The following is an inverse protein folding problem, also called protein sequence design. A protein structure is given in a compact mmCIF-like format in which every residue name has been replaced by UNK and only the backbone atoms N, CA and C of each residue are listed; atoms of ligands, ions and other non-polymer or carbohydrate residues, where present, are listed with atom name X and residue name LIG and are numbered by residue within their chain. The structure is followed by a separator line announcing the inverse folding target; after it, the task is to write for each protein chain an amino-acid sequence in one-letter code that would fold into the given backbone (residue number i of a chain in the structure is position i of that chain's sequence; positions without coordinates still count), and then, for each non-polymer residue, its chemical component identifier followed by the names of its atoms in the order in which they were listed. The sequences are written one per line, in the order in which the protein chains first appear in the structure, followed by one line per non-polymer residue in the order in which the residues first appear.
data_IF_507663522646
#
_entry.id   IF_507663522646
#
_cell.length_a   1.000
_cell.length_b   1.000
_cell.length_c   1.000
_cell.angle_alpha   90.00
_cell.angle_beta   90.00
_cell.angle_gamma   90.00
#
_symmetry.space_group_name_H-M   'P 1'
#
loop_
_entity.id
_entity.type
_entity.pdbx_description
1 polymer ?
#
# COMPACT_ATOMS: atom_id res chain seq x y z
N UNK A 1 4.58 30.41 17.19
CA UNK A 1 5.64 29.45 17.13
C UNK A 1 5.16 28.34 16.12
N UNK A 2 4.42 27.74 15.50
CA UNK A 2 4.55 26.38 14.95
C UNK A 2 5.46 25.07 15.73
N UNK A 3 4.50 24.04 16.33
CA UNK A 3 5.11 23.10 16.74
C UNK A 3 5.28 22.24 15.89
N UNK A 4 6.68 21.39 15.95
CA UNK A 4 6.82 20.94 14.60
C UNK A 4 7.44 19.39 15.23
N UNK A 5 7.38 18.42 14.66
CA UNK A 5 8.28 17.02 14.86
C UNK A 5 9.29 17.17 13.73
N UNK A 6 10.64 17.67 14.46
CA UNK A 6 11.77 17.33 13.71
C UNK A 6 12.19 16.00 13.69
N UNK A 7 12.61 15.85 12.03
CA UNK A 7 12.69 14.67 11.17
C UNK A 7 13.87 14.01 11.97
N UNK A 8 14.87 14.59 12.54
CA UNK A 8 15.55 13.65 13.44
C UNK A 8 15.03 13.64 14.27
N UNK A 9 14.12 13.92 15.55
CA UNK A 9 13.92 13.01 16.46
C UNK A 9 12.89 12.27 16.50
N UNK A 10 12.14 12.06 14.82
CA UNK A 10 11.33 11.23 14.30
C UNK A 10 12.40 9.67 14.32
N UNK A 11 13.53 10.26 13.20
CA UNK A 11 14.73 9.08 13.04
C UNK A 11 15.02 8.01 14.30
N UNK A 12 15.73 8.93 15.15
CA UNK A 12 16.07 8.77 16.84
C UNK A 12 14.98 8.10 17.48
N UNK A 13 14.04 8.18 17.93
CA UNK A 13 12.52 8.03 18.14
C UNK A 13 12.16 6.64 17.63
N UNK A 14 12.13 6.35 16.51
CA UNK A 14 11.96 5.31 15.65
C UNK A 14 12.72 4.08 15.70
N UNK A 15 14.46 4.51 15.49
CA UNK A 15 15.95 3.85 16.13
C UNK A 15 15.97 3.34 17.49
N UNK A 16 15.79 4.32 18.30
CA UNK A 16 15.63 3.94 20.02
C UNK A 16 14.78 3.01 20.29
N UNK A 17 13.74 2.79 19.71
CA UNK A 17 12.84 1.67 20.37
C UNK A 17 13.07 0.76 20.06
N UNK A 18 13.65 -0.04 19.42
CA UNK A 18 14.07 -1.29 19.21
C UNK A 18 15.48 -1.22 18.14
N UNK A 19 16.59 -0.66 18.61
CA UNK A 19 17.52 -0.47 17.81
C UNK A 19 18.03 -1.60 16.72
N UNK A 20 18.38 -2.90 17.73
CA UNK A 20 19.00 -4.18 17.53
C UNK A 20 17.53 -4.54 16.14
N UNK A 21 16.77 -4.21 16.80
CA UNK A 21 15.69 -5.00 15.50
C UNK A 21 15.38 -4.16 14.61
N UNK A 22 15.47 -2.89 14.64
CA UNK A 22 15.56 -2.13 12.95
C UNK A 22 16.72 -1.80 12.22
N UNK A 23 17.85 -1.96 13.07
CA UNK A 23 19.11 -2.58 12.18
C UNK A 23 18.99 -3.67 11.54
N UNK A 24 18.83 -4.32 12.24
CA UNK A 24 18.76 -5.95 11.81
C UNK A 24 17.45 -6.26 10.52
N UNK A 25 16.25 -5.50 10.72
CA UNK A 25 15.28 -4.84 9.88
C UNK A 25 15.50 -4.31 8.69
N UNK A 26 15.89 -3.55 8.93
CA UNK A 26 16.80 -2.24 7.56
C UNK A 26 17.79 -3.65 7.26
N UNK A 27 18.78 -3.91 7.67
CA UNK A 27 19.69 -4.56 7.52
C UNK A 27 19.55 -6.35 6.25
N UNK A 28 18.40 -6.66 6.73
CA UNK A 28 17.83 -7.62 6.32
C UNK A 28 16.65 -7.18 5.11
N UNK A 29 16.16 -6.19 5.12
CA UNK A 29 15.72 -5.57 4.12
C UNK A 29 16.46 -5.45 2.76
N UNK A 30 17.96 -4.95 3.21
CA UNK A 30 18.53 -4.50 2.44
C UNK A 30 19.28 -5.95 1.85
N UNK A 31 19.60 -6.97 2.59
CA UNK A 31 20.08 -8.38 1.95
C UNK A 31 18.92 -8.65 1.37
N UNK A 32 17.56 -8.43 1.55
CA UNK A 32 15.93 -9.29 0.71
C UNK A 32 16.53 -8.12 -0.51
N UNK A 33 16.76 -7.11 -0.70
CA UNK A 33 16.72 -6.14 -2.40
C UNK A 33 17.84 -6.79 -2.48
N UNK A 34 18.81 -6.83 -2.09
CA UNK A 34 20.07 -7.31 -3.17
C UNK A 34 20.07 -9.17 -3.49
N UNK A 35 19.74 -10.06 -2.52
CA UNK A 35 19.64 -11.24 -2.53
C UNK A 35 18.13 -11.42 -3.57
N UNK A 36 17.72 -10.37 -4.04
CA UNK A 36 16.29 -10.68 -4.68
C UNK A 36 16.02 -10.02 -6.04
N UNK A 37 16.93 -9.09 -6.54
CA UNK A 37 17.35 -8.07 -7.38
C UNK A 37 18.30 -7.82 -8.04
N UNK A 38 19.47 -8.50 -7.80
CA UNK A 38 20.68 -8.44 -8.42
C UNK A 38 21.23 -7.11 -8.87
N UNK A 39 20.89 -6.22 -8.10
CA UNK A 39 21.50 -4.79 -8.27
C UNK A 39 22.41 -4.26 -7.84
N UNK A 40 23.70 -4.12 -8.76
CA UNK A 40 24.60 -3.40 -8.08
C UNK A 40 24.85 -2.69 -7.18
N UNK A 41 26.15 -2.27 -5.98
CA UNK A 41 26.07 -1.41 -5.02
C UNK A 41 26.27 0.00 -5.01
N UNK A 42 26.19 0.40 -5.67
CA UNK A 42 25.82 2.18 -6.46
C UNK A 42 24.31 2.31 -6.14
N UNK A 43 23.19 1.49 -6.15
CA UNK A 43 22.12 1.66 -5.88
C UNK A 43 21.99 1.61 -4.66
N UNK A 44 23.29 1.50 -3.68
CA UNK A 44 23.09 1.48 -2.06
C UNK A 44 23.14 2.42 -1.70
N UNK A 45 23.87 3.21 -2.39
CA UNK A 45 24.22 4.93 -2.06
C UNK A 45 22.84 5.46 -2.39
N UNK A 46 22.46 5.73 -2.78
CA UNK A 46 21.09 6.27 -3.45
C UNK A 46 20.02 6.03 -2.68
N UNK A 47 19.76 4.70 -2.10
CA UNK A 47 18.86 4.47 -1.67
C UNK A 47 19.16 4.78 -0.05
N UNK A 48 20.24 4.94 0.42
CA UNK A 48 20.39 5.61 1.63
C UNK A 48 20.51 7.10 1.47
N UNK A 49 20.45 7.95 0.75
CA UNK A 49 20.25 9.08 0.60
C UNK A 49 18.86 9.41 0.30
N UNK A 50 18.15 8.75 -0.35
CA UNK A 50 16.37 8.37 -0.33
C UNK A 50 15.80 8.08 0.84
N UNK A 51 16.70 7.23 1.89
CA UNK A 51 15.47 6.35 2.66
C UNK A 51 16.32 7.45 4.16
N UNK A 52 17.40 8.09 4.12
CA UNK A 52 17.76 9.38 4.86
C UNK A 52 16.99 10.62 4.76
N UNK A 53 16.24 10.41 3.56
CA UNK A 53 15.60 11.99 3.34
C UNK A 53 13.99 12.27 4.11
N UNK A 54 14.51 12.12 5.04
CA UNK A 54 13.16 12.67 6.76
C UNK A 54 12.85 13.88 6.21
N UNK A 55 11.24 14.37 6.53
CA UNK A 55 10.83 15.20 6.18
C UNK A 55 10.36 15.99 7.31
N UNK A 56 10.69 17.34 8.15
CA UNK A 56 9.77 17.51 9.40
C UNK A 56 8.10 17.41 8.71
N UNK A 57 7.22 17.12 9.87
CA UNK A 57 5.76 16.83 10.27
C UNK A 57 5.81 17.79 11.46
N UNK A 58 4.73 18.28 10.97
CA UNK A 58 4.07 19.28 11.52
C UNK A 58 3.32 18.31 13.34
N UNK A 59 3.86 18.78 14.47
CA UNK A 59 3.42 17.66 15.63
C UNK A 59 1.70 17.34 15.82
N UNK A 60 1.25 17.94 15.43
CA UNK A 60 -0.56 17.91 14.90
C UNK A 60 -0.76 16.39 14.17
N UNK A 61 -0.27 16.46 13.48
CA UNK A 61 -0.26 15.85 12.22
C UNK A 61 0.40 14.36 12.69
N UNK A 62 1.55 14.09 12.77
CA UNK A 62 1.93 13.21 13.36
C UNK A 62 1.33 12.11 14.63
N UNK A 63 0.87 13.52 15.92
CA UNK A 63 0.10 12.97 16.54
C UNK A 63 -1.05 11.84 16.77
N UNK A 64 -1.79 13.11 15.32
CA UNK A 64 -3.31 12.45 14.98
C UNK A 64 -2.73 11.03 14.26
N UNK A 65 -1.62 11.19 13.58
CA UNK A 65 -1.78 9.84 13.08
C UNK A 65 -1.77 8.70 13.61
N UNK A 66 -0.62 9.02 14.58
CA UNK A 66 -0.35 8.05 16.01
C UNK A 66 -1.98 7.34 16.48
N UNK A 67 -2.49 8.51 16.91
CA UNK A 67 -3.90 7.98 17.53
C UNK A 67 -4.96 7.77 16.74
N UNK A 68 -4.89 7.99 15.71
CA UNK A 68 -6.21 7.65 14.65
C UNK A 68 -5.99 6.63 13.97
N UNK A 69 -4.63 6.08 13.64
CA UNK A 69 -3.95 5.65 12.70
C UNK A 69 -4.01 4.08 13.67
N UNK A 70 -3.08 3.92 14.24
CA UNK A 70 -2.88 3.05 15.35
C UNK A 70 -3.32 3.13 16.32
N UNK A 71 -3.57 3.74 17.34
CA UNK A 71 -3.73 3.40 18.70
C UNK A 71 -5.33 3.08 18.22
N UNK A 72 -6.17 3.98 17.76
CA UNK A 72 -7.51 3.82 18.27
C UNK A 72 -8.52 3.71 17.11
N UNK A 73 -7.68 3.27 15.73
CA UNK A 73 -8.06 2.60 14.45
C UNK A 73 -9.49 3.25 13.93
N UNK A 74 -9.52 4.77 14.08
CA UNK A 74 -10.66 5.23 14.25
C UNK A 74 -11.45 5.26 12.76
N UNK A 75 -10.66 5.20 11.15
CA UNK A 75 -11.57 4.88 10.41
C UNK A 75 -12.22 3.39 9.99
N UNK A 76 -11.50 2.13 10.33
CA UNK A 76 -11.83 1.23 9.81
C UNK A 76 -13.13 0.75 11.65
N UNK A 77 -13.32 1.71 12.44
CA UNK A 77 -14.47 1.32 13.22
C UNK A 77 -15.36 2.49 12.89
N UNK A 78 -15.16 3.24 11.63
CA UNK A 78 -16.20 4.58 11.20
C UNK A 78 -16.46 5.36 12.24
N UNK A 79 -15.51 6.19 12.94
CA UNK A 79 -15.20 6.92 13.74
C UNK A 79 -14.21 7.68 13.70
N UNK A 80 -13.66 7.70 12.38
CA UNK A 80 -12.75 9.06 12.07
C UNK A 80 -13.53 10.11 11.43
N UNK A 81 -13.05 11.41 12.11
CA UNK A 81 -13.62 12.09 11.77
C UNK A 81 -13.18 13.65 10.59
N UNK A 82 -13.06 14.10 9.94
CA UNK A 82 -12.38 14.99 9.26
C UNK A 82 -13.08 16.77 8.65
N UNK A 83 -12.83 17.37 9.02
CA UNK A 83 -13.38 18.82 9.21
C UNK A 83 -15.27 18.95 9.73
N UNK A 84 -15.43 17.79 10.57
CA UNK A 84 -16.76 17.89 11.66
C UNK A 84 -17.25 16.92 10.73
N UNK A 85 -16.60 15.98 9.65
CA UNK A 85 -18.10 15.46 8.73
C UNK A 85 -17.14 13.27 8.69
N UNK A 86 -18.14 12.73 8.98
CA UNK A 86 -17.93 11.80 9.44
C UNK A 86 -17.05 11.13 8.22
N UNK A 87 -16.08 10.34 8.54
CA UNK A 87 -15.36 9.63 6.77
C UNK A 87 -15.89 8.24 6.68
N UNK A 88 -16.63 8.09 5.48
CA UNK A 88 -17.69 7.24 5.26
C UNK A 88 -16.46 6.42 4.15
N UNK A 89 -15.79 5.50 3.76
CA UNK A 89 -15.03 4.76 2.82
C UNK A 89 -16.67 4.28 2.06
N UNK A 90 -17.68 3.58 2.48
CA UNK A 90 -18.45 3.38 1.91
C UNK A 90 -19.42 4.18 0.92
N UNK A 91 -18.87 5.56 0.50
CA UNK A 91 -19.32 6.45 -0.25
C UNK A 91 -18.99 6.20 -1.35
N UNK A 92 -17.83 5.69 -1.07
CA UNK A 92 -17.15 5.54 -2.99
C UNK A 92 -17.73 4.79 -3.99
N UNK A 93 -17.99 5.03 -4.70
CA UNK A 93 -18.73 3.94 -5.64
C UNK A 93 -18.17 4.95 -7.13
N UNK A 94 -18.08 5.24 -7.85
CA UNK A 94 -17.66 5.53 -9.12
C UNK A 94 -15.85 5.44 -9.29
N UNK A 95 -15.34 4.94 -8.84
CA UNK A 95 -13.79 4.79 -9.23
C UNK A 95 -13.38 3.20 -9.26
N UNK A 96 -12.05 2.58 -9.18
CA UNK A 96 -11.81 1.58 -9.50
C UNK A 96 -10.91 1.27 -8.56
N UNK A 97 -10.76 0.16 -7.55
CA UNK A 97 -10.23 -0.14 -6.41
C UNK A 97 -8.84 -1.42 -6.84
N UNK A 98 -7.64 -0.94 -7.11
CA UNK A 98 -6.72 -2.04 -6.88
C UNK A 98 -5.45 -2.23 -5.57
N UNK A 99 -5.29 -3.14 -4.81
CA UNK A 99 -4.57 -3.13 -3.59
C UNK A 99 -3.42 -4.03 -3.85
N UNK A 100 -2.12 -3.78 -3.80
CA UNK A 100 -1.10 -4.26 -3.94
C UNK A 100 -0.36 -5.06 -2.74
N UNK A 101 0.35 -6.02 -2.26
CA UNK A 101 0.96 -6.28 -1.23
C UNK A 101 2.46 -7.24 -1.50
N UNK A 102 3.39 -7.19 -0.53
CA UNK A 102 4.32 -7.35 -0.82
C UNK A 102 3.88 -9.43 0.16
N UNK A 103 4.31 -10.64 -0.24
CA UNK A 103 4.20 -11.68 0.29
C UNK A 103 4.94 -11.36 1.82
N UNK A 104 6.48 -10.93 1.81
CA UNK A 104 7.57 -10.70 2.94
C UNK A 104 7.43 -9.26 3.20
N UNK A 105 6.20 -8.58 3.18
CA UNK A 105 6.22 -7.10 3.91
C UNK A 105 5.84 -7.43 5.27
N UNK A 106 6.82 -6.61 6.15
CA UNK A 106 7.11 -6.51 7.81
C UNK A 106 6.24 -5.25 8.28
N UNK A 107 6.01 -4.53 6.84
CA UNK A 107 5.77 -3.16 7.55
C UNK A 107 4.06 -3.01 7.57
N UNK A 108 3.66 -3.54 6.24
CA UNK A 108 2.27 -3.60 5.65
C UNK A 108 2.05 -5.27 5.93
N UNK A 109 1.48 -5.74 6.24
CA UNK A 109 1.61 -7.41 6.16
C UNK A 109 0.32 -7.57 5.64
N UNK A 110 0.88 -8.78 4.73
CA UNK A 110 -0.25 -9.41 4.32
C UNK A 110 -1.98 -9.06 4.37
N UNK A 111 -2.68 -8.70 3.96
CA UNK A 111 -4.37 -8.66 4.27
C UNK A 111 -4.62 -6.85 4.72
N UNK A 112 -3.53 -6.40 5.39
CA UNK A 112 -3.75 -5.08 5.43
C UNK A 112 -4.44 -4.10 4.52
N UNK A 113 -3.64 -4.12 3.53
CA UNK A 113 -3.91 -3.30 2.52
C UNK A 113 -5.03 -3.93 1.59
N UNK A 114 -5.13 -4.74 1.93
CA UNK A 114 -6.38 -6.09 1.18
C UNK A 114 -7.84 -5.62 1.87
N UNK A 115 -8.09 -5.36 3.19
CA UNK A 115 -8.54 -4.89 4.06
C UNK A 115 -9.44 -3.52 3.55
N UNK A 116 -8.94 -2.46 2.62
CA UNK A 116 -9.43 -1.70 1.95
C UNK A 116 -10.68 -2.06 1.02
N UNK A 117 -10.84 -3.39 0.44
CA UNK A 117 -11.96 -3.81 -0.46
C UNK A 117 -13.11 -3.76 0.50
N UNK A 118 -13.09 -4.24 2.23
CA UNK A 118 -13.99 -4.23 3.28
C UNK A 118 -14.42 -3.34 3.46
N UNK A 119 -13.73 -1.92 3.38
CA UNK A 119 -14.72 -0.61 3.34
C UNK A 119 -14.65 -0.11 2.45
N UNK A 120 -14.54 0.05 1.50
CA UNK A 120 -14.81 0.34 -0.03
C UNK A 120 -15.71 -0.18 -0.48
N UNK A 121 -16.97 -1.22 0.23
CA UNK A 121 -18.08 -1.80 0.01
C UNK A 121 -18.89 -1.97 -1.19
N UNK A 122 -18.76 -0.94 -1.30
CA UNK A 122 -19.66 -0.10 -2.93
C UNK A 122 -18.62 0.03 -3.82
N UNK A 123 -17.84 -0.23 -4.22
CA UNK A 123 -17.04 -0.65 -5.08
C UNK A 123 -17.72 -1.71 -5.68
N UNK A 124 -18.00 -1.97 -7.25
CA UNK A 124 -18.58 -3.09 -7.79
C UNK A 124 -17.49 -4.03 -7.74
N UNK A 125 -17.68 -5.63 -7.98
CA UNK A 125 -16.18 -6.30 -8.06
C UNK A 125 -15.54 -6.58 -9.14
N UNK A 126 -16.19 -6.19 -10.50
CA UNK A 126 -15.36 -5.92 -11.62
C UNK A 126 -14.75 -4.88 -11.78
N UNK A 127 -14.78 -3.90 -10.97
CA UNK A 127 -13.84 -2.55 -10.24
C UNK A 127 -12.48 -3.01 -9.78
N UNK A 128 -12.88 -4.21 -9.47
CA UNK A 128 -11.68 -4.54 -7.76
C UNK A 128 -10.59 -4.98 -8.81
N UNK A 129 -9.57 -5.26 -7.94
CA UNK A 129 -7.98 -6.31 -8.12
C UNK A 129 -7.37 -5.92 -7.02
N UNK A 130 -7.08 -6.90 -6.58
CA UNK A 130 -5.96 -7.38 -5.65
C UNK A 130 -4.86 -8.35 -6.26
N UNK A 131 -3.56 -7.46 -5.85
CA UNK A 131 -2.04 -8.52 -6.57
C UNK A 131 -1.19 -9.06 -5.09
N UNK A 132 -0.99 -10.03 -4.64
CA UNK A 132 -0.10 -9.99 -3.86
C UNK A 132 0.66 -10.87 -4.81
N UNK A 133 2.22 -9.69 -5.05
CA UNK A 133 3.80 -10.42 -5.05
C UNK A 133 4.52 -11.12 -4.45
N UNK A 134 4.82 -12.39 -4.93
CA UNK A 134 5.55 -13.05 -4.24
C UNK A 134 6.78 -12.98 -4.01
N UNK A 135 8.04 -13.40 -3.00
CA UNK A 135 9.41 -13.01 -2.72
C UNK A 135 9.70 -11.49 -2.58
N UNK A 136 8.79 -10.31 -2.49
CA UNK A 136 9.44 -9.28 -2.56
C UNK A 136 8.61 -8.47 -0.29
N UNK A 137 9.46 -7.92 -0.15
CA UNK A 137 9.50 -7.09 1.12
C UNK A 137 8.65 -5.66 0.87
N UNK A 138 8.20 -5.24 1.78
CA UNK A 138 7.80 -3.69 1.77
C UNK A 138 8.45 -2.89 0.37
N UNK A 139 9.27 -2.47 0.61
CA UNK A 139 9.65 -1.58 -0.56
C UNK A 139 9.79 -2.07 -2.36
N UNK A 140 10.04 -3.43 -2.42
CA UNK A 140 10.08 -4.06 -3.52
C UNK A 140 8.38 -4.14 -4.19
N UNK A 141 7.03 -3.64 -3.60
CA UNK A 141 5.86 -3.50 -4.02
C UNK A 141 6.14 -2.16 -4.80
N UNK A 142 7.02 -0.97 -4.74
CA UNK A 142 6.76 0.45 -5.39
C UNK A 142 8.48 0.45 -5.69
N UNK A 143 9.22 -0.53 -5.46
CA UNK A 143 10.49 -0.27 -6.34
C UNK A 143 11.54 -1.29 -6.91
N UNK A 144 12.12 -1.46 -7.13
CA UNK A 144 13.48 -2.51 -7.50
C UNK A 144 13.06 -3.33 -8.83
N UNK A 145 13.23 -3.97 -9.20
CA UNK A 145 13.11 -5.18 -10.78
C UNK A 145 11.92 -5.33 -10.93
N UNK A 146 11.25 -6.03 -9.65
CA UNK A 146 10.29 -6.58 -9.67
C UNK A 146 9.07 -6.18 -10.13
N UNK A 147 8.89 -4.58 -9.29
CA UNK A 147 8.02 -3.53 -9.68
C UNK A 147 8.00 -3.32 -10.61
N UNK A 148 9.14 -2.95 -11.78
CA UNK A 148 8.74 -2.08 -12.68
C UNK A 148 8.60 -4.00 -13.74
N UNK A 149 8.89 -4.88 -13.79
CA UNK A 149 8.96 -6.27 -14.77
C UNK A 149 7.62 -6.87 -14.10
N UNK A 150 6.77 -6.90 -12.68
CA UNK A 150 5.47 -7.66 -12.74
C UNK A 150 4.39 -6.93 -12.41
N UNK A 151 4.97 -5.87 -11.39
CA UNK A 151 3.98 -4.95 -10.73
C UNK A 151 3.10 -3.95 -11.57
N UNK A 152 4.42 -3.00 -11.84
CA UNK A 152 3.65 -1.26 -12.61
C UNK A 152 3.17 -2.08 -13.99
N UNK A 153 3.42 -2.88 -14.75
CA UNK A 153 2.68 -3.40 -16.19
C UNK A 153 1.27 -3.81 -15.41
N UNK A 154 0.91 -4.41 -14.49
CA UNK A 154 -0.12 -5.28 -14.02
C UNK A 154 -0.93 -3.69 -13.79
N UNK A 155 -0.29 -2.80 -12.54
CA UNK A 155 -0.99 -1.32 -12.76
C UNK A 155 -1.96 -0.71 -13.52
N UNK A 156 -0.94 -0.62 -14.77
CA UNK A 156 -1.16 0.02 -16.29
C UNK A 156 -2.39 -0.45 -16.91
N UNK A 157 -2.15 -1.88 -16.98
CA UNK A 157 -3.54 -2.76 -17.45
C UNK A 157 -4.55 -2.77 -16.55
N UNK A 158 -4.53 -2.99 -15.10
CA UNK A 158 -5.76 -2.33 -14.30
C UNK A 158 -6.40 -0.91 -14.90
N UNK A 159 -5.69 -0.16 -14.80
CA UNK A 159 -5.77 1.47 -15.36
C UNK A 159 -6.92 1.88 -16.51
N UNK A 160 -5.97 1.01 -17.70
CA UNK A 160 -6.25 0.72 -19.22
C UNK A 160 -7.64 -0.01 -19.10
N UNK A 161 -7.95 -1.06 -18.45
CA UNK A 161 -9.05 -2.04 -18.93
C UNK A 161 -10.38 -1.05 -17.48
N UNK A 162 -10.04 -0.03 -16.57
CA UNK A 162 -11.20 0.95 -16.47
C UNK A 162 -11.20 1.63 -17.34
N UNK A 163 -10.70 2.50 -17.75
CA UNK A 163 -11.02 3.32 -18.79
C UNK A 163 -11.72 2.69 -20.20
N UNK A 164 -11.99 1.69 -20.63
CA UNK A 164 -12.40 1.66 -22.21
C UNK A 164 -13.66 1.53 -21.49
N UNK A 165 -14.64 2.34 -22.41
CA UNK A 165 -15.95 1.96 -22.13
C UNK A 165 -16.88 0.80 -22.45
N UNK A 166 -17.50 0.19 -21.14
CA UNK A 166 -18.24 -1.30 -21.34
C UNK A 166 -19.06 -0.99 -22.38
N UNK A 167 -19.09 -1.82 -23.39
CA UNK A 167 -20.66 -1.53 -24.37
C UNK A 167 -21.63 -2.57 -23.40
N UNK A 168 -22.78 -2.01 -23.37
CA UNK A 168 -23.62 -1.72 -22.68
C UNK A 168 -23.82 -3.41 -22.29
N UNK A 169 -23.75 -4.25 -21.34
CA UNK A 169 -23.97 -5.39 -21.04
C UNK A 169 -25.27 -5.88 -20.93
N UNK A 170 -26.08 -6.08 -22.01
CA UNK A 170 -27.14 -6.44 -22.21
C UNK A 170 -27.44 -8.07 -21.21
N UNK A 171 -27.79 -7.55 -19.95
CA UNK A 171 -28.14 -8.72 -19.53
C UNK A 171 -29.03 -9.57 -18.93
N UNK A 172 -29.05 -11.19 -19.99
CA UNK A 172 -29.59 -12.16 -19.61
C UNK A 172 -29.74 -12.51 -18.28
N UNK A 173 -31.03 -12.70 -17.62
CA UNK A 173 -31.16 -13.20 -16.53
C UNK A 173 -30.88 -14.44 -16.00
N UNK A 174 -29.76 -15.31 -15.47
CA UNK A 174 -29.59 -16.18 -14.91
C UNK A 174 -28.72 -16.76 -14.85
N UNK A 175 -27.01 -16.34 -14.25
CA UNK A 175 -26.25 -17.13 -13.45
C UNK A 175 -25.54 -16.35 -12.35
N UNK A 176 -25.42 -17.30 -11.39
CA UNK A 176 -24.89 -17.00 -10.08
C UNK A 176 -23.36 -17.77 -10.66
N UNK A 177 -22.46 -16.60 -11.06
CA UNK A 177 -21.21 -17.27 -10.91
C UNK A 177 -20.47 -17.14 -9.59
N UNK A 178 -19.79 -17.89 -9.27
CA UNK A 178 -18.50 -18.62 -8.14
C UNK A 178 -17.76 -17.11 -7.90
N UNK A 179 -17.11 -17.22 -6.51
CA UNK A 179 -16.65 -15.66 -6.33
C UNK A 179 -14.73 -15.76 -6.39
N UNK A 180 -15.14 -16.52 -7.79
CA UNK A 180 -13.43 -16.82 -8.08
C UNK A 180 -12.69 -15.32 -9.06
N UNK A 181 -13.41 -14.33 -9.08
CA UNK A 181 -13.34 -13.18 -10.23
C UNK A 181 -11.97 -12.75 -9.79
N UNK A 182 -10.67 -13.08 -9.41
CA UNK A 182 -9.54 -12.39 -9.73
C UNK A 182 -9.02 -12.19 -10.96
N UNK A 183 -9.19 -11.34 -11.74
CA UNK A 183 -9.15 -11.00 -13.27
C UNK A 183 -7.94 -11.76 -13.67
N UNK A 184 -7.61 -12.55 -14.13
CA UNK A 184 -6.43 -13.56 -14.75
C UNK A 184 -5.80 -12.31 -15.34
N UNK A 185 -4.94 -11.61 -15.07
CA UNK A 185 -3.99 -10.90 -15.42
C UNK A 185 -2.92 -11.45 -16.46
N UNK A 186 -3.46 -11.73 -17.09
CA UNK A 186 -2.63 -12.56 -18.45
C UNK A 186 -1.90 -13.77 -18.22
N UNK A 187 -2.02 -15.14 -18.79
CA UNK A 187 -0.57 -15.74 -18.99
C UNK A 187 0.24 -15.69 -20.41
N UNK A 188 1.27 -15.08 -20.74
CA UNK A 188 2.05 -15.30 -21.34
C UNK A 188 3.33 -15.63 -21.49
#
# INVERSE_FOLDING_TARGET
MRQVYPGFLQLTGFMSMNLDRHVKAHYNLFQDLVKGDGEPADKHREFYDEYLAVMDLSADFYLETVEKGFITHALPKGEMTHRGHLVRPEAVRNVALMTVEGEKDDISGVGQTFAAHRLCANIPEDKRAHYLQPGVGHYGVFNGSRFRSEIAPRISDFIMNQERPRADAHVAPGSRADADNVTQLFPH
#
